data_IF_240576020848
#
_entry.id   IF_240576020848
#
_cell.length_a   1.000
_cell.length_b   1.000
_cell.length_c   1.000
_cell.angle_alpha   90.00
_cell.angle_beta   90.00
_cell.angle_gamma   90.00
#
_symmetry.space_group_name_H-M   'P 1'
#
loop_
_entity.id
_entity.type
_entity.pdbx_description
1 polymer ?
#
# COMPACT_ATOMS: atom_id res chain seq x y z
N UNK A 1 -7.64 13.23 16.46
CA UNK A 1 -6.57 14.35 17.07
C UNK A 1 -5.51 12.93 17.08
N UNK A 2 -5.61 12.15 16.34
CA UNK A 2 -4.42 10.94 16.39
C UNK A 2 -3.99 11.02 14.56
N UNK A 3 -4.47 11.29 13.66
CA UNK A 3 -3.93 11.06 12.99
C UNK A 3 -2.59 11.75 12.06
N UNK A 4 -1.70 12.73 12.80
CA UNK A 4 -0.69 13.35 12.59
C UNK A 4 0.56 12.20 12.37
N UNK A 5 0.44 10.59 13.18
CA UNK A 5 1.61 9.67 12.80
C UNK A 5 1.34 8.91 11.38
N UNK A 6 0.13 8.85 11.20
CA UNK A 6 0.01 8.02 9.91
C UNK A 6 0.45 9.03 8.33
N UNK A 7 0.12 10.42 8.75
CA UNK A 7 0.31 11.40 7.60
C UNK A 7 2.07 11.82 7.42
N UNK A 8 2.48 11.81 8.66
CA UNK A 8 3.69 11.67 8.53
C UNK A 8 4.92 10.57 7.74
N UNK A 9 4.32 9.58 7.84
CA UNK A 9 4.45 8.10 7.33
C UNK A 9 4.64 8.33 6.00
N UNK A 10 2.91 8.94 5.58
CA UNK A 10 2.81 8.76 4.37
C UNK A 10 3.80 9.62 3.58
N UNK A 11 3.99 11.07 4.15
CA UNK A 11 4.85 12.38 3.40
C UNK A 11 6.17 11.46 3.58
N UNK A 12 7.12 10.58 4.42
CA UNK A 12 8.20 10.01 4.40
C UNK A 12 8.40 9.13 3.10
N UNK A 13 7.44 8.27 2.88
CA UNK A 13 7.19 7.61 1.80
C UNK A 13 7.26 8.01 0.80
N UNK A 14 6.19 8.86 0.34
CA UNK A 14 6.73 9.71 -1.31
C UNK A 14 7.83 10.88 -1.01
N UNK A 15 8.85 10.75 0.00
CA UNK A 15 10.20 11.78 -0.02
C UNK A 15 11.15 10.48 -0.31
N UNK A 16 10.45 9.27 -0.30
CA UNK A 16 11.68 8.06 -0.20
C UNK A 16 12.00 7.60 -1.52
N UNK A 17 13.68 7.32 -1.99
CA UNK A 17 14.22 7.27 -3.28
C UNK A 17 13.71 6.44 -3.65
N UNK A 18 13.74 4.95 -3.08
CA UNK A 18 13.47 3.29 -3.23
C UNK A 18 11.93 3.44 -3.86
N UNK A 19 11.71 2.40 -4.42
CA UNK A 19 10.30 1.91 -5.11
C UNK A 19 9.06 1.67 -3.82
N UNK A 20 8.28 2.66 -3.77
CA UNK A 20 7.19 2.76 -2.49
C UNK A 20 6.35 1.81 -2.88
N UNK A 21 5.73 1.12 -2.05
CA UNK A 21 4.10 0.25 -1.99
C UNK A 21 3.10 0.46 -0.82
N UNK A 22 2.53 1.23 -1.14
CA UNK A 22 1.63 1.58 -0.10
C UNK A 22 0.52 0.20 0.20
N UNK A 23 -0.34 -0.46 0.81
CA UNK A 23 -1.74 -1.12 0.88
C UNK A 23 -2.65 -1.14 2.10
N UNK A 24 -3.77 -1.59 1.94
CA UNK A 24 -4.82 -1.94 2.99
C UNK A 24 -5.61 -0.36 3.14
N UNK A 25 -6.76 0.01 3.49
CA UNK A 25 -7.08 1.07 3.04
C UNK A 25 -7.08 2.42 4.23
N UNK A 26 -6.61 1.55 5.14
CA UNK A 26 -6.47 2.85 6.30
C UNK A 26 -4.80 3.70 5.73
N UNK A 27 -3.80 3.04 5.23
CA UNK A 27 -2.92 3.43 3.97
C UNK A 27 -2.93 4.52 3.16
N UNK A 28 -3.82 3.98 2.02
CA UNK A 28 -4.48 4.20 1.05
C UNK A 28 -4.60 5.70 1.71
N UNK A 29 -5.91 5.99 2.67
CA UNK A 29 -6.48 7.06 3.24
C UNK A 29 -4.99 8.28 3.20
N UNK A 30 -4.63 7.45 4.81
CA UNK A 30 -3.07 8.64 4.77
C UNK A 30 -2.76 9.11 4.04
N UNK A 31 -2.52 8.55 2.60
CA UNK A 31 -1.50 8.70 1.33
C UNK A 31 -2.70 10.45 0.81
N UNK A 32 -3.92 9.88 0.53
CA UNK A 32 -4.91 10.79 0.11
C UNK A 32 -5.17 11.86 1.18
N UNK A 33 -5.33 12.11 2.49
CA UNK A 33 -5.42 12.77 3.22
C UNK A 33 -3.77 13.92 3.55
N UNK A 34 -3.01 13.20 3.45
CA UNK A 34 -1.29 13.89 2.76
C UNK A 34 -1.37 14.52 1.92
N UNK A 35 -1.86 14.54 0.72
CA UNK A 35 -2.05 14.73 -0.76
C UNK A 35 -0.74 14.19 -1.44
N UNK A 36 -0.21 12.95 -1.03
CA UNK A 36 0.79 12.39 -1.65
C UNK A 36 0.91 10.97 -2.50
N UNK A 37 -0.94 10.93 -2.83
CA UNK A 37 -0.67 9.17 -3.53
C UNK A 37 -0.27 9.67 -4.88
N UNK A 38 -0.26 10.03 -5.71
CA UNK A 38 0.21 10.14 -6.62
C UNK A 38 1.81 10.56 -6.84
N UNK A 39 2.72 10.39 -5.78
CA UNK A 39 4.04 10.39 -5.37
C UNK A 39 4.65 8.82 -4.82
N UNK A 40 3.41 8.10 -4.93
CA UNK A 40 3.90 6.57 -4.73
C UNK A 40 3.50 5.68 -5.60
N UNK A 41 4.47 5.06 -5.76
CA UNK A 41 5.08 4.21 -7.06
C UNK A 41 4.17 3.14 -7.21
N UNK A 42 3.52 2.47 -6.16
CA UNK A 42 2.34 1.19 -6.05
C UNK A 42 1.54 1.84 -4.84
N UNK A 43 0.29 1.28 -4.88
CA UNK A 43 -1.02 1.96 -4.15
C UNK A 43 -1.68 0.33 -4.58
N UNK A 44 -1.74 -0.50 -3.63
CA UNK A 44 -2.55 -1.58 -3.81
C UNK A 44 -3.73 -1.36 -2.85
N UNK A 45 -4.96 -2.05 -3.93
CA UNK A 45 -6.11 -2.01 -3.25
C UNK A 45 -6.33 -3.13 -2.79
N UNK A 46 -6.23 -4.39 -2.79
CA UNK A 46 -5.81 -5.46 -2.18
C UNK A 46 -5.59 -5.67 -0.67
N UNK A 47 -5.53 -5.23 -0.14
CA UNK A 47 -4.59 -4.79 1.48
C UNK A 47 -4.26 -6.25 1.78
N UNK A 48 -5.04 -6.92 2.34
CA UNK A 48 -5.31 -8.58 2.96
C UNK A 48 -4.75 -9.65 1.82
N UNK A 49 -5.47 -9.15 0.90
CA UNK A 49 -4.79 -10.53 -0.17
C UNK A 49 -3.18 -9.96 -0.81
N UNK A 50 -2.40 -9.03 -0.96
CA UNK A 50 -1.39 -8.56 -0.93
C UNK A 50 -0.32 -8.79 0.45
N UNK A 51 -1.01 -9.08 1.30
CA UNK A 51 -0.33 -9.30 2.69
C UNK A 51 0.23 -10.75 2.28
N UNK A 52 -1.33 -11.61 2.15
CA UNK A 52 -1.24 -12.97 2.06
C UNK A 52 -0.43 -13.34 0.96
N UNK A 53 -0.32 -12.69 -0.33
CA UNK A 53 0.79 -12.69 -1.41
C UNK A 53 2.49 -13.01 -0.66
N UNK A 54 2.42 -11.96 -0.20
CA UNK A 54 3.85 -11.34 0.48
C UNK A 54 4.41 -12.39 1.20
N UNK A 55 3.23 -12.89 2.25
CA UNK A 55 3.20 -14.35 3.17
C UNK A 55 3.93 -15.54 2.40
N UNK A 56 3.91 -15.53 1.02
CA UNK A 56 4.53 -17.03 0.24
C UNK A 56 2.96 -17.30 -0.21
N UNK A 57 2.26 -17.16 0.20
CA UNK A 57 0.52 -17.76 -0.39
C UNK A 57 0.42 -17.84 -1.56
N UNK A 58 0.13 -18.89 -2.21
CA UNK A 58 -0.79 -18.92 -3.61
C UNK A 58 -1.92 -18.45 -3.48
N UNK A 59 -2.40 -17.03 -3.86
CA UNK A 59 -4.02 -16.63 -3.90
C UNK A 59 -4.65 -17.69 -4.77
N UNK A 60 -5.72 -17.56 -4.47
CA UNK A 60 -6.63 -18.73 -5.31
C UNK A 60 -7.29 -18.12 -6.56
N UNK A 61 -7.66 -17.02 -6.51
CA UNK A 61 -7.86 -16.06 -7.87
C UNK A 61 -6.37 -16.42 -8.78
N UNK A 62 -4.97 -16.65 -8.39
CA UNK A 62 -4.06 -16.32 -9.27
C UNK A 62 -3.64 -17.59 -9.94
N UNK A 63 -4.00 -18.51 -9.15
CA UNK A 63 -3.65 -20.00 -9.10
C UNK A 63 -4.78 -20.76 -10.91
N UNK A 64 -5.68 -19.91 -10.52
CA UNK A 64 -6.50 -20.42 -11.37
C UNK A 64 -6.34 -19.94 -13.13
N UNK A 65 -5.34 -19.15 -13.08
CA UNK A 65 -4.71 -18.20 -14.35
C UNK A 65 -3.29 -18.46 -14.31
N UNK A 66 -2.93 -19.24 -13.26
CA UNK A 66 -1.28 -19.81 -14.30
C UNK A 66 -1.35 -21.13 -15.04
N UNK A 67 -0.95 -21.37 -16.26
CA UNK A 67 -0.88 -22.43 -16.80
C UNK A 67 -0.16 -23.62 -16.83
#
# INVERSE_FOLDING_TARGET
QFSRGSLRVAEAMADCKGFTVIGGGDSVSAANMAKVADRIDHISTGGGASLEFLEGTMLPGVKVLLK
#
